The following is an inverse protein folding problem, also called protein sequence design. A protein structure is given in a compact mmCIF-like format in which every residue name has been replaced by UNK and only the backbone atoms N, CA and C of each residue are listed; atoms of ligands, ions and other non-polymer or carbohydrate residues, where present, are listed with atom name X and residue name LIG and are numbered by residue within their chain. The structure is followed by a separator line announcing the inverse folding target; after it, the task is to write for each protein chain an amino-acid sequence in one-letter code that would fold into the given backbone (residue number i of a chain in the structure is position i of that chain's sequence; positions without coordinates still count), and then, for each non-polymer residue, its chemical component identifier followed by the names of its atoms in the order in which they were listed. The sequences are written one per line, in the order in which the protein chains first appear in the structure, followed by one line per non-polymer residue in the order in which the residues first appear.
data_IF_474971922408
#
_entry.id   IF_474971922408
#
_cell.length_a   1.000
_cell.length_b   1.000
_cell.length_c   1.000
_cell.angle_alpha   90.00
_cell.angle_beta   90.00
_cell.angle_gamma   90.00
#
_symmetry.space_group_name_H-M   'P 1'
#
loop_
_entity.id
_entity.type
_entity.pdbx_description
1 polymer ?
#
# COMPACT_ATOMS: atom_id res chain seq x y z
N UNK A 1 -3.54 0.02 -74.88
CA UNK A 1 -4.69 -0.36 -75.32
C UNK A 1 -5.15 -1.11 -73.84
N UNK A 2 -5.26 -0.72 -72.66
CA UNK A 2 -6.32 -0.53 -72.38
C UNK A 2 -7.40 -1.64 -71.40
N UNK A 3 -7.31 -1.89 -70.34
CA UNK A 3 -8.10 -0.96 -69.24
C UNK A 3 -7.50 -1.01 -67.97
N UNK A 4 -7.18 -0.38 -67.11
CA UNK A 4 -7.50 -0.08 -65.99
C UNK A 4 -8.84 -0.14 -65.72
N UNK A 5 -9.37 -0.99 -65.04
CA UNK A 5 -10.63 -1.40 -64.60
C UNK A 5 -10.70 -0.44 -63.09
N UNK A 6 -11.25 0.46 -62.78
CA UNK A 6 -10.97 0.96 -61.47
C UNK A 6 -11.61 0.33 -60.57
N UNK A 7 -10.46 0.34 -59.33
CA UNK A 7 -10.33 -0.06 -57.87
C UNK A 7 -11.89 1.00 -57.41
N UNK A 8 -12.65 0.10 -57.98
CA UNK A 8 -14.48 0.95 -57.75
C UNK A 8 -14.93 0.65 -56.44
N UNK A 9 -15.31 1.86 -55.95
CA UNK A 9 -15.65 1.36 -54.19
C UNK A 9 -15.27 0.57 -53.01
N UNK A 10 -14.58 0.49 -52.25
CA UNK A 10 -14.80 -0.16 -50.79
C UNK A 10 -16.40 0.15 -50.67
N UNK A 11 -17.51 -0.53 -50.81
CA UNK A 11 -18.41 -0.38 -50.73
C UNK A 11 -19.18 0.38 -49.77
N UNK A 12 -19.86 1.69 -49.99
CA UNK A 12 -19.73 2.80 -49.92
C UNK A 12 -20.80 2.52 -48.53
N UNK A 13 -21.15 1.73 -48.43
CA UNK A 13 -22.35 1.00 -47.17
C UNK A 13 -21.83 -0.03 -46.39
N UNK A 14 -20.63 -0.49 -46.95
CA UNK A 14 -19.70 -1.55 -46.01
C UNK A 14 -19.19 -0.82 -43.89
N UNK A 15 -19.33 0.47 -44.18
CA UNK A 15 -19.02 0.96 -43.02
C UNK A 15 -20.52 1.11 -42.44
N UNK A 16 -21.26 1.54 -42.67
CA UNK A 16 -22.84 0.96 -42.37
C UNK A 16 -23.38 -0.27 -41.63
N UNK A 17 -22.97 -1.30 -42.28
CA UNK A 17 -23.65 -2.51 -42.09
C UNK A 17 -22.78 -3.35 -41.35
N UNK A 18 -21.14 -2.75 -41.05
CA UNK A 18 -20.26 -3.31 -40.05
C UNK A 18 -20.35 -2.53 -38.90
N UNK A 19 -21.31 -1.13 -39.26
CA UNK A 19 -21.00 -0.10 -37.83
C UNK A 19 -20.84 -0.69 -36.51
N UNK A 20 -21.71 -1.65 -36.50
CA UNK A 20 -21.61 -2.72 -34.51
C UNK A 20 -20.28 -3.32 -34.49
N UNK A 21 -19.70 -3.56 -35.30
CA UNK A 21 -18.77 -4.22 -35.26
C UNK A 21 -17.11 -3.36 -35.16
N UNK A 22 -17.58 -2.06 -35.41
CA UNK A 22 -16.21 -1.20 -35.77
C UNK A 22 -16.56 -0.50 -34.51
N UNK A 23 -18.02 -0.38 -33.97
CA UNK A 23 -17.75 0.80 -32.63
C UNK A 23 -17.47 -0.45 -31.96
N UNK A 24 -17.43 -1.61 -31.40
CA UNK A 24 -17.23 -2.84 -30.54
C UNK A 24 -15.51 -2.85 -30.51
N UNK A 25 -15.03 -3.09 -31.27
CA UNK A 25 -13.51 -2.84 -31.84
C UNK A 25 -13.14 -1.66 -31.17
N UNK A 26 -13.51 -0.52 -31.72
CA UNK A 26 -12.83 0.82 -31.30
C UNK A 26 -13.00 0.81 -29.60
N UNK A 27 -14.77 0.74 -29.31
CA UNK A 27 -14.79 0.90 -27.63
C UNK A 27 -13.79 -0.02 -26.78
N UNK A 28 -13.78 -1.12 -27.22
CA UNK A 28 -12.89 -2.53 -26.80
C UNK A 28 -11.26 -2.00 -26.89
N UNK A 29 -10.70 -1.24 -28.23
CA UNK A 29 -9.50 -0.59 -27.80
C UNK A 29 -9.05 0.32 -26.96
N UNK A 30 -10.17 1.32 -27.22
CA UNK A 30 -9.92 2.55 -26.19
C UNK A 30 -10.58 1.75 -24.61
N UNK A 31 -11.69 0.87 -24.37
CA UNK A 31 -11.27 1.03 -23.10
C UNK A 31 -10.29 0.10 -22.53
N UNK A 32 -9.42 -0.77 -23.08
CA UNK A 32 -8.33 -1.54 -22.86
C UNK A 32 -7.29 -0.47 -23.00
N UNK A 33 -6.98 0.55 -23.68
CA UNK A 33 -6.08 1.28 -23.46
C UNK A 33 -6.43 2.45 -22.05
N UNK A 34 -7.24 2.75 -22.04
CA UNK A 34 -7.58 3.40 -21.23
C UNK A 34 -7.55 2.67 -19.69
N UNK A 35 -7.96 1.65 -19.69
CA UNK A 35 -7.60 0.54 -18.93
C UNK A 35 -6.57 0.13 -17.85
N UNK A 36 -5.81 0.31 -18.84
CA UNK A 36 -4.16 -0.30 -18.41
C UNK A 36 -3.57 1.31 -17.83
N UNK A 37 -3.44 2.33 -18.86
CA UNK A 37 -3.46 3.39 -17.82
C UNK A 37 -3.60 3.72 -17.52
N UNK A 38 -5.03 4.20 -17.08
CA UNK A 38 -5.83 4.27 -15.68
C UNK A 38 -5.29 2.93 -14.51
N UNK A 39 -5.21 2.11 -14.83
CA UNK A 39 -4.99 0.66 -13.44
C UNK A 39 -3.77 0.82 -13.35
N UNK A 40 -2.43 1.57 -14.54
CA UNK A 40 -1.16 1.74 -13.99
C UNK A 40 -0.63 2.73 -12.68
N UNK A 41 -1.51 4.23 -13.05
CA UNK A 41 -1.61 5.14 -12.21
C UNK A 41 -2.48 4.98 -10.80
N UNK A 42 -3.40 3.99 -10.98
CA UNK A 42 -4.13 3.88 -10.10
C UNK A 42 -3.19 3.12 -8.86
N UNK A 43 -2.68 1.93 -9.25
CA UNK A 43 -1.43 0.95 -8.40
C UNK A 43 -0.57 1.47 -8.11
N UNK A 44 0.22 2.48 -8.82
CA UNK A 44 1.44 3.42 -8.03
C UNK A 44 0.81 3.80 -7.01
N UNK A 45 0.11 4.90 -6.94
CA UNK A 45 -0.66 6.01 -6.22
C UNK A 45 -1.18 5.12 -4.76
N UNK A 46 -2.24 3.83 -5.19
CA UNK A 46 -2.16 2.94 -4.02
C UNK A 46 -1.04 2.36 -3.31
N UNK A 47 -0.42 1.44 -4.37
CA UNK A 47 1.20 1.36 -3.76
C UNK A 47 1.88 2.29 -2.92
N UNK A 48 2.32 3.52 -3.46
CA UNK A 48 3.00 4.86 -2.74
C UNK A 48 2.00 4.82 -1.23
N UNK A 49 1.02 5.36 -1.60
CA UNK A 49 -0.40 5.28 -0.30
C UNK A 49 0.65 4.23 0.79
N UNK A 50 0.07 3.02 0.48
CA UNK A 50 -0.30 2.07 1.35
C UNK A 50 1.16 1.60 2.18
N UNK A 51 2.01 1.73 1.28
CA UNK A 51 3.64 1.75 1.52
C UNK A 51 3.99 2.41 2.21
N UNK A 52 3.84 3.64 2.31
CA UNK A 52 4.39 5.01 2.99
C UNK A 52 3.47 4.81 4.35
N UNK A 53 2.01 4.31 4.88
CA UNK A 53 1.29 3.95 6.35
C UNK A 53 2.17 2.88 6.92
N UNK A 54 2.31 1.76 5.92
CA UNK A 54 3.01 0.68 6.48
C UNK A 54 4.14 1.35 7.24
N UNK A 55 5.03 1.37 6.21
CA UNK A 55 6.85 2.15 6.82
C UNK A 55 6.65 3.01 7.50
N UNK A 56 6.14 3.92 7.57
CA UNK A 56 6.12 4.86 8.92
C UNK A 56 5.80 3.98 9.99
N UNK A 57 4.57 3.48 10.20
CA UNK A 57 4.30 2.24 11.31
C UNK A 57 5.71 1.72 12.09
N UNK A 58 5.91 0.90 11.06
CA UNK A 58 7.57 0.43 10.80
C UNK A 58 8.56 1.00 11.62
N UNK A 59 8.80 2.04 11.14
CA UNK A 59 9.79 2.78 11.41
C UNK A 59 9.43 3.61 12.72
N UNK A 60 8.25 3.46 13.04
CA UNK A 60 7.61 4.29 14.35
C UNK A 60 8.39 3.20 15.62
N UNK A 61 7.98 2.09 15.43
CA UNK A 61 8.58 0.79 16.23
C UNK A 61 9.62 0.78 16.12
N UNK A 62 10.56 0.41 15.23
CA UNK A 62 12.23 0.25 15.68
C UNK A 62 12.33 1.38 16.15
N UNK A 63 12.46 2.71 15.98
CA UNK A 63 12.35 3.92 17.37
C UNK A 63 12.19 3.74 18.19
N UNK A 64 10.82 3.21 18.72
CA UNK A 64 10.32 2.71 20.06
C UNK A 64 11.57 1.38 20.97
N UNK A 65 11.94 0.66 20.01
CA UNK A 65 12.60 -0.58 20.08
C UNK A 65 14.03 -0.13 20.59
N UNK A 66 14.20 0.73 20.16
CA UNK A 66 16.51 0.84 20.11
C UNK A 66 16.23 2.01 21.02
N UNK A 67 14.91 3.15 21.34
CA UNK A 67 15.27 3.84 22.80
C UNK A 67 15.09 2.73 23.79
N UNK A 68 13.94 1.78 24.03
CA UNK A 68 13.98 0.96 25.12
C UNK A 68 15.84 0.46 25.48
N UNK A 69 15.94 -0.29 24.08
CA UNK A 69 16.98 -0.95 24.35
C UNK A 69 18.16 -0.17 24.84
N UNK A 70 18.40 0.97 24.34
CA UNK A 70 19.06 2.22 24.61
C UNK A 70 19.03 2.58 26.02
N UNK A 71 18.00 2.59 26.75
CA UNK A 71 17.65 2.63 28.35
C UNK A 71 18.29 1.26 29.23
N UNK A 72 17.85 0.05 28.35
CA UNK A 72 18.27 -0.79 29.24
C UNK A 72 19.74 -1.30 29.33
N UNK A 73 20.84 -0.72 28.31
CA UNK A 73 21.95 -0.27 28.17
C UNK A 73 22.82 0.23 29.03
N UNK A 74 22.11 1.30 29.56
CA UNK A 74 22.75 2.42 30.81
C UNK A 74 21.91 2.27 31.82
N UNK A 75 20.98 1.14 32.00
CA UNK A 75 20.32 0.82 33.39
C UNK A 75 19.29 -0.37 33.12
N UNK A 76 20.40 -1.91 33.47
CA UNK A 76 19.84 -3.20 32.96
C UNK A 76 19.09 -3.38 33.92
N UNK A 77 17.95 -2.43 34.99
CA UNK A 77 17.60 -2.95 35.75
C UNK A 77 15.93 -1.97 35.60
N UNK A 78 15.70 -0.91 34.71
CA UNK A 78 15.14 0.11 34.30
C UNK A 78 13.80 -0.42 34.15
N UNK A 79 14.12 -1.88 33.47
CA UNK A 79 12.63 -2.50 33.12
C UNK A 79 12.51 -3.86 33.56
N UNK A 80 11.37 -4.10 34.31
CA UNK A 80 10.96 -5.74 34.34
C UNK A 80 11.87 -6.80 33.70
N UNK A 81 12.19 -7.67 33.73
CA UNK A 81 12.67 -8.80 32.86
C UNK A 81 11.44 -9.10 31.97
N UNK A 82 10.59 -9.02 32.31
CA UNK A 82 9.28 -9.05 31.36
C UNK A 82 9.15 -8.17 30.61
N UNK A 83 9.22 -7.40 30.74
CA UNK A 83 9.13 -6.35 29.96
C UNK A 83 10.18 -6.27 28.94
N UNK A 84 11.29 -6.52 29.02
CA UNK A 84 12.92 -6.79 28.47
C UNK A 84 12.50 -8.05 26.97
N UNK A 85 11.49 -8.94 27.58
CA UNK A 85 11.57 -10.33 26.58
C UNK A 85 10.94 -10.03 25.80
N UNK A 86 9.53 -9.15 26.01
CA UNK A 86 8.52 -8.53 25.17
C UNK A 86 9.13 -7.77 24.21
N UNK A 87 10.58 -6.66 24.68
CA UNK A 87 10.93 -5.74 23.60
C UNK A 87 11.64 -6.74 22.85
N UNK A 88 12.44 -7.57 23.00
CA UNK A 88 12.91 -8.49 21.91
C UNK A 88 12.26 -8.85 21.43
N UNK A 89 11.08 -9.72 21.63
CA UNK A 89 10.28 -10.93 20.59
C UNK A 89 9.73 -9.63 19.69
N UNK A 90 9.70 -8.06 20.11
CA UNK A 90 8.94 -7.32 19.60
C UNK A 90 9.92 -6.72 18.22
N UNK A 91 11.16 -6.55 17.70
CA UNK A 91 12.31 -6.48 17.72
C UNK A 91 12.47 -7.75 16.62
N UNK A 92 12.62 -8.80 17.10
CA UNK A 92 12.48 -10.13 16.46
C UNK A 92 10.90 -10.76 15.45
N UNK A 93 9.66 -10.07 15.36
CA UNK A 93 8.54 -9.70 14.98
C UNK A 93 8.91 -8.83 13.58
N UNK A 94 9.39 -7.54 14.01
CA UNK A 94 10.01 -6.03 12.90
C UNK A 94 10.94 -7.44 12.15
N UNK A 95 11.73 -7.21 12.57
CA UNK A 95 13.24 -7.89 11.53
C UNK A 95 12.61 -9.39 11.00
N UNK A 96 11.01 -9.84 11.15
CA UNK A 96 10.62 -10.83 9.96
C UNK A 96 9.59 -10.52 9.10
N UNK A 97 9.60 -9.50 9.36
CA UNK A 97 8.58 -8.33 8.31
C UNK A 97 9.16 -8.71 6.61
N UNK A 98 8.22 -9.24 5.85
CA UNK A 98 8.72 -9.46 4.78
C UNK A 98 8.48 -8.08 3.46
N UNK A 99 9.81 -6.94 3.86
CA UNK A 99 9.66 -6.17 3.17
C UNK A 99 10.01 -6.25 1.26
N UNK A 100 10.09 -7.33 0.93
CA UNK A 100 10.26 -7.83 -0.28
C UNK A 100 8.68 -8.29 -1.11
N UNK A 101 7.90 -8.58 -0.28
CA UNK A 101 7.10 -8.83 -0.48
C UNK A 101 5.68 -8.75 0.43
N UNK A 102 4.90 -7.71 0.23
CA UNK A 102 4.31 -6.77 1.13
C UNK A 102 3.02 -7.37 0.91
N UNK A 103 2.28 -7.95 -0.31
CA UNK A 103 1.00 -8.59 -0.78
C UNK A 103 1.18 -9.82 -0.03
N UNK A 104 2.02 -10.29 0.98
CA UNK A 104 2.02 -11.70 1.52
C UNK A 104 0.89 -11.52 2.90
N UNK A 105 -0.24 -12.68 2.62
CA UNK A 105 -0.84 -12.57 4.01
C UNK A 105 -0.05 -12.53 5.40
N UNK A 106 1.52 -13.03 5.88
CA UNK A 106 1.87 -13.04 6.64
C UNK A 106 2.47 -11.27 7.43
N UNK A 107 2.09 -10.69 5.94
CA UNK A 107 2.69 -9.10 6.01
C UNK A 107 2.02 -8.25 6.98
N UNK A 108 0.42 -8.83 6.95
CA UNK A 108 -0.80 -8.09 7.54
C UNK A 108 -0.85 -8.57 9.25
N UNK A 109 -0.58 -10.19 9.28
CA UNK A 109 -0.38 -10.47 10.88
C UNK A 109 0.70 -10.24 11.75
N UNK A 110 2.08 -9.99 10.92
CA UNK A 110 3.17 -9.46 11.05
C UNK A 110 2.73 -7.96 11.91
N UNK A 111 2.01 -7.09 10.97
CA UNK A 111 1.58 -5.62 11.38
C UNK A 111 1.29 -5.96 12.83
N UNK A 112 -0.30 -6.61 12.62
CA UNK A 112 -0.91 -6.69 13.70
C UNK A 112 -0.67 -7.77 14.97
N UNK A 113 0.15 -7.92 14.99
CA UNK A 113 0.77 -8.62 16.21
C UNK A 113 2.02 -7.77 16.29
N UNK A 114 2.52 -6.65 15.73
CA UNK A 114 3.34 -5.97 15.94
C UNK A 114 2.89 -4.69 16.79
N UNK A 115 1.35 -4.29 16.59
CA UNK A 115 0.35 -3.67 17.14
C UNK A 115 -0.33 -3.91 18.82
N UNK A 116 -0.19 -5.44 18.47
CA UNK A 116 -1.15 -6.00 19.97
C UNK A 116 0.18 -6.01 20.95
N UNK A 117 1.47 -6.35 20.70
CA UNK A 117 2.25 -5.99 21.53
C UNK A 117 2.86 -4.75 21.81
N UNK A 118 3.12 -3.76 21.01
CA UNK A 118 3.47 -2.37 21.49
C UNK A 118 2.06 -2.03 22.49
N UNK A 119 1.00 -2.01 22.31
CA UNK A 119 0.15 -1.44 23.06
C UNK A 119 0.21 -2.22 24.54
N UNK A 120 0.48 -3.45 24.83
CA UNK A 120 1.04 -4.39 25.84
C UNK A 120 2.09 -3.67 26.57
N UNK A 121 3.21 -3.88 26.03
CA UNK A 121 4.46 -3.41 26.19
C UNK A 121 4.40 -1.38 26.94
N UNK A 122 3.25 -0.62 26.28
CA UNK A 122 2.95 0.64 26.83
C UNK A 122 2.25 0.67 27.74
N UNK A 123 1.02 -0.66 28.01
CA UNK A 123 0.31 -0.80 28.99
C UNK A 123 1.22 -1.19 30.26
N UNK A 124 2.28 -2.14 29.76
CA UNK A 124 3.23 -2.37 31.48
C UNK A 124 3.95 -0.89 31.82
N UNK A 125 4.68 -0.47 30.75
CA UNK A 125 5.51 0.77 31.23
C UNK A 125 4.45 1.89 31.59
N UNK A 126 3.35 1.72 31.93
CA UNK A 126 2.28 3.26 31.95
C UNK A 126 2.70 3.95 31.21
N UNK A 127 3.06 4.19 29.65
CA UNK A 127 3.49 5.33 28.70
C UNK A 127 1.84 5.74 27.84
N UNK A 128 2.07 6.50 27.70
CA UNK A 128 1.24 6.76 26.42
C UNK A 128 1.88 7.18 25.19
N UNK A 129 2.09 6.42 24.36
CA UNK A 129 3.11 6.65 23.12
C UNK A 129 1.38 7.12 22.25
N UNK A 130 2.32 8.37 21.65
CA UNK A 130 0.92 9.04 20.62
C UNK A 130 1.67 8.62 19.42
N UNK A 131 0.93 7.88 19.03
CA UNK A 131 1.03 7.27 17.31
C UNK A 131 -0.50 7.63 16.77
N UNK A 132 -0.24 8.49 16.27
CA UNK A 132 -1.64 9.59 15.40
C UNK A 132 -1.78 8.78 14.10
N UNK A 133 -0.54 8.18 13.40
CA UNK A 133 0.20 7.69 12.00
C UNK A 133 -0.59 8.52 10.66
N UNK A 134 -0.12 8.57 9.74
CA UNK A 134 -1.13 9.03 8.27
C UNK A 134 -2.32 8.20 8.06
N UNK A 135 -2.98 9.34 7.61
CA UNK A 135 -3.13 10.29 8.05
C UNK A 135 -3.70 10.36 8.86
N UNK A 136 -3.05 11.73 9.72
CA UNK A 136 -3.48 12.38 10.61
C UNK A 136 -4.82 12.61 10.87
N UNK A 137 -5.68 11.43 11.26
CA UNK A 137 -7.20 11.83 12.14
C UNK A 137 -8.01 12.89 13.27
N UNK A 138 -6.52 13.57 13.38
CA UNK A 138 -7.09 15.28 13.96
C UNK A 138 -6.80 16.27 12.59
N UNK A 139 -8.12 16.84 11.77
CA UNK A 139 -8.08 17.44 11.27
C UNK A 139 -8.14 17.20 9.54
N UNK A 140 -9.16 16.91 9.22
CA UNK A 140 -10.13 16.40 8.14
C UNK A 140 -11.10 17.17 8.75
N UNK A 141 -10.97 18.85 8.58
CA UNK A 141 -12.13 19.26 8.35
C UNK A 141 -12.69 19.09 7.09
N UNK A 142 -14.18 18.61 6.90
CA UNK A 142 -14.91 18.06 6.06
C UNK A 142 -15.69 19.24 5.72
N UNK A 143 -14.59 20.45 5.17
CA UNK A 143 -15.17 21.46 4.24
C UNK A 143 -14.90 22.08 2.96
N UNK A 144 -15.27 21.35 2.22
CA UNK A 144 -15.29 21.51 0.17
C UNK A 144 -14.82 20.02 -0.02
N UNK A 145 -15.54 19.65 -0.91
CA UNK A 145 -16.59 20.21 -1.78
C UNK A 145 -18.31 20.05 -1.92
#
# INVERSE_FOLDING_TARGET
MSSQTVNSSEDIFDSSLNLEDIHYKEGYSVGYTDGLNSGKDEGKQVGLKKGFEVGEELGFYKGCIDVWNAAILVEPTCFSSRVQKSIKQMDELLNKYPFTDPENESATDTIDSLRLKFRAICATLNIKPEYDGYPKTSGIDNSGF
#
